data_IF_450074088316
#
_entry.id   IF_450074088316
#
_cell.length_a   1.000
_cell.length_b   1.000
_cell.length_c   1.000
_cell.angle_alpha   90.00
_cell.angle_beta   90.00
_cell.angle_gamma   90.00
#
_symmetry.space_group_name_H-M   'P 1'
#
loop_
_entity.id
_entity.type
_entity.pdbx_description
1 polymer ?
#
# COMPACT_ATOMS: atom_id res chain seq x y z
N UNK A 1 -4.93 -15.12 -6.90
CA UNK A 1 -3.76 -14.28 -6.20
C UNK A 1 -3.65 -12.71 -6.36
N UNK A 2 -3.27 -12.54 -7.84
CA UNK A 2 -2.88 -11.53 -7.95
C UNK A 2 -3.63 -10.13 -8.51
N UNK A 3 -5.03 -10.42 -8.57
CA UNK A 3 -6.25 -9.54 -8.74
C UNK A 3 -6.44 -8.87 -7.70
N UNK A 4 -6.36 -9.67 -6.14
CA UNK A 4 -6.41 -9.35 -5.14
C UNK A 4 -5.98 -8.48 -4.82
N UNK A 5 -4.27 -8.78 -4.95
CA UNK A 5 -3.06 -8.17 -4.20
C UNK A 5 -3.03 -6.49 -5.41
N UNK A 6 -3.05 -6.39 -6.34
CA UNK A 6 -2.20 -5.05 -7.02
C UNK A 6 -3.33 -3.83 -6.71
N UNK A 7 -4.40 -4.42 -6.35
CA UNK A 7 -5.53 -2.89 -5.63
C UNK A 7 -4.85 -3.02 -4.31
N UNK A 8 -4.39 -3.56 -3.51
CA UNK A 8 -4.13 -3.56 -2.05
C UNK A 8 -2.86 -2.63 -1.94
N UNK A 9 -1.79 -3.51 -3.14
CA UNK A 9 -0.54 -2.81 -3.46
C UNK A 9 -0.70 -1.51 -4.40
N UNK A 10 -1.32 -1.11 -5.13
CA UNK A 10 -1.53 0.20 -5.73
C UNK A 10 -1.79 1.54 -4.85
N UNK A 11 -2.49 1.07 -4.07
CA UNK A 11 -3.32 1.61 -3.36
C UNK A 11 -2.12 2.31 -1.58
N UNK A 12 -0.68 1.12 -1.10
CA UNK A 12 0.21 1.43 -0.19
C UNK A 12 1.35 2.15 -1.27
N UNK A 13 1.55 1.55 -2.44
CA UNK A 13 2.39 2.64 -2.68
C UNK A 13 2.29 3.64 -3.62
N UNK A 14 1.34 4.19 -3.64
CA UNK A 14 0.66 5.27 -4.33
C UNK A 14 0.96 6.16 -3.06
N UNK A 15 -0.17 6.05 -1.94
CA UNK A 15 -0.06 6.49 -0.36
C UNK A 15 1.91 7.10 0.16
N UNK A 16 2.50 5.65 -0.02
CA UNK A 16 4.03 5.89 0.53
C UNK A 16 4.79 6.42 -0.03
N UNK A 17 4.72 6.77 -1.55
CA UNK A 17 5.44 7.65 -2.35
C UNK A 17 4.70 9.23 -2.20
N UNK A 18 3.79 8.98 -1.85
CA UNK A 18 3.35 10.76 -2.16
C UNK A 18 3.24 11.02 -0.33
N UNK A 19 3.64 10.70 0.54
CA UNK A 19 4.04 10.84 1.56
C UNK A 19 5.30 10.73 1.74
N UNK A 20 6.39 10.10 1.36
CA UNK A 20 7.97 10.79 0.64
C UNK A 20 8.38 11.75 0.44
N UNK A 21 7.23 12.31 -0.86
CA UNK A 21 7.85 13.00 -1.75
C UNK A 21 7.24 14.16 -1.39
N UNK A 22 5.97 14.29 -0.81
CA UNK A 22 4.72 15.49 -0.91
C UNK A 22 5.05 15.83 1.06
N UNK A 23 5.63 15.16 1.25
CA UNK A 23 5.86 15.38 3.08
C UNK A 23 4.53 14.81 3.67
N UNK A 24 3.25 14.42 2.76
CA UNK A 24 1.71 14.02 3.50
C UNK A 24 0.88 15.54 3.70
N UNK A 25 1.19 16.26 2.28
CA UNK A 25 0.47 17.40 2.06
C UNK A 25 -0.51 16.96 1.41
N UNK A 26 -1.76 16.51 1.49
CA UNK A 26 -3.04 16.30 0.92
C UNK A 26 -2.98 15.68 0.30
N UNK A 27 -4.00 14.99 0.06
CA UNK A 27 -4.79 14.02 -0.91
C UNK A 27 -5.00 14.74 -2.52
N UNK A 28 -4.28 15.80 -2.49
CA UNK A 28 -4.28 16.30 -3.92
C UNK A 28 -3.52 15.52 -5.01
N UNK A 29 -2.72 14.60 -4.42
CA UNK A 29 -1.65 14.34 -5.13
C UNK A 29 -1.92 12.62 -5.21
N UNK A 30 -2.17 11.61 -6.30
CA UNK A 30 -1.88 10.62 -6.14
C UNK A 30 -0.79 10.19 -7.28
N UNK A 31 0.22 9.21 -6.34
CA UNK A 31 1.20 8.44 -7.39
C UNK A 31 1.10 7.16 -8.01
N UNK A 32 0.81 7.32 -9.48
CA UNK A 32 0.27 5.64 -9.30
C UNK A 32 1.40 4.67 -10.28
N UNK A 33 2.98 5.47 -10.14
CA UNK A 33 4.03 5.17 -10.12
C UNK A 33 5.36 5.95 -10.00
N UNK A 34 6.47 6.03 -9.88
CA UNK A 34 7.71 6.57 -10.20
C UNK A 34 7.33 7.93 -11.16
N UNK A 35 6.82 7.64 -12.07
CA UNK A 35 6.77 8.44 -13.82
C UNK A 35 5.56 8.92 -13.15
N UNK A 36 4.24 8.62 -12.63
CA UNK A 36 3.21 8.93 -13.20
C UNK A 36 2.22 9.27 -11.38
N UNK A 37 2.35 11.01 -11.93
CA UNK A 37 1.49 11.94 -10.81
C UNK A 37 -0.04 12.57 -11.14
N UNK A 38 -0.92 12.42 -10.72
CA UNK A 38 -2.16 12.76 -10.66
C UNK A 38 -2.55 13.72 -9.57
N UNK A 39 -2.73 15.19 -10.43
CA UNK A 39 -3.76 15.98 -9.61
C UNK A 39 -5.11 15.41 -9.21
N UNK A 40 -5.37 15.34 -8.02
CA UNK A 40 -6.78 14.93 -8.28
C UNK A 40 -7.71 15.57 -8.14
N UNK A 41 -7.50 17.30 -7.96
CA UNK A 41 -8.47 18.21 -7.36
C UNK A 41 -8.84 18.50 -8.85
N UNK A 42 -7.82 18.22 -9.81
CA UNK A 42 -7.90 18.78 -11.84
C UNK A 42 -8.08 17.92 -12.31
N UNK A 43 -8.63 16.19 -12.05
CA UNK A 43 -8.77 15.35 -12.77
C UNK A 43 -10.71 15.40 -13.46
N UNK A 44 -11.14 16.51 -13.44
CA UNK A 44 -12.39 17.10 -14.03
C UNK A 44 -12.03 17.88 -15.25
N UNK A 45 -10.75 18.24 -16.01
CA UNK A 45 -10.71 19.15 -16.37
C UNK A 45 -10.35 18.38 -17.85
N UNK A 46 -9.75 16.91 -17.44
CA UNK A 46 -9.78 16.27 -18.83
C UNK A 46 -11.50 15.69 -19.19
N UNK A 47 -12.19 15.48 -19.03
CA UNK A 47 -13.46 14.84 -19.43
C UNK A 47 -14.18 15.74 -19.98
N UNK A 48 -14.22 17.41 -20.04
CA UNK A 48 -14.55 18.00 -20.70
C UNK A 48 -15.00 17.47 -22.58
N UNK A 49 -13.91 17.18 -23.02
CA UNK A 49 -13.96 16.68 -24.50
C UNK A 49 -14.63 15.12 -24.86
N UNK A 50 -15.07 14.75 -23.88
CA UNK A 50 -15.77 12.87 -24.76
C UNK A 50 -17.46 13.09 -24.13
N UNK A 51 -17.73 12.57 -24.86
CA UNK A 51 -19.39 11.88 -24.97
C UNK A 51 -20.13 11.58 -23.98
N UNK A 52 -18.90 11.26 -22.49
CA UNK A 52 -19.41 10.07 -21.74
C UNK A 52 -19.26 10.64 -20.36
N UNK A 53 -18.71 12.46 -20.31
CA UNK A 53 -18.42 12.66 -18.89
C UNK A 53 -19.01 12.62 -17.60
N UNK A 54 -20.35 11.91 -17.60
CA UNK A 54 -21.16 11.54 -16.37
C UNK A 54 -20.77 10.77 -15.70
N UNK A 55 -20.16 9.57 -16.50
CA UNK A 55 -19.95 8.20 -16.16
C UNK A 55 -18.74 8.36 -15.55
N UNK A 56 -17.59 9.17 -16.08
CA UNK A 56 -16.45 9.46 -15.60
C UNK A 56 -16.36 10.10 -14.35
N UNK A 57 -16.89 11.23 -14.18
CA UNK A 57 -17.30 12.18 -13.11
C UNK A 57 -17.13 11.31 -11.91
N UNK A 58 -18.21 10.28 -12.00
CA UNK A 58 -19.17 9.51 -11.00
C UNK A 58 -17.93 8.40 -10.38
N UNK A 59 -16.95 8.20 -11.09
CA UNK A 59 -15.74 7.11 -11.71
C UNK A 59 -14.90 7.98 -10.84
N UNK A 60 -14.48 9.20 -10.68
CA UNK A 60 -13.20 9.92 -10.04
C UNK A 60 -13.54 10.33 -8.54
N UNK A 61 -15.03 10.68 -8.51
CA UNK A 61 -15.68 10.84 -7.22
C UNK A 61 -15.58 9.72 -6.60
N UNK A 62 -15.95 8.53 -6.86
CA UNK A 62 -15.86 7.12 -6.50
C UNK A 62 -13.98 7.03 -5.90
N UNK A 63 -13.16 7.34 -6.70
CA UNK A 63 -11.70 7.11 -6.37
C UNK A 63 -10.84 7.82 -5.51
N UNK A 64 -11.79 8.67 -5.66
CA UNK A 64 -11.11 9.88 -5.05
C UNK A 64 -11.44 9.76 -3.55
N UNK A 65 -12.48 9.37 -3.36
CA UNK A 65 -13.61 8.83 -1.82
C UNK A 65 -13.16 7.91 -1.20
N UNK A 66 -12.69 6.45 -2.24
CA UNK A 66 -12.13 5.65 -1.71
C UNK A 66 -10.81 5.49 -1.04
N UNK A 67 -9.93 6.14 -2.06
CA UNK A 67 -8.43 6.75 -1.88
C UNK A 67 -8.20 7.53 -0.30
N UNK A 68 -9.41 8.25 -0.37
CA UNK A 68 -9.34 9.72 0.82
C UNK A 68 -9.85 8.99 2.26
N UNK A 69 -10.64 8.04 1.91
CA UNK A 69 -10.69 6.70 3.35
C UNK A 69 -9.76 5.87 3.25
N UNK A 70 -9.23 5.37 2.73
CA UNK A 70 -8.25 4.70 2.76
C UNK A 70 -7.12 5.63 3.57
N UNK A 71 -6.73 6.58 2.64
CA UNK A 71 -5.37 7.51 3.53
C UNK A 71 -5.83 8.01 4.65
N UNK A 72 -6.89 8.53 5.17
CA UNK A 72 -7.55 8.52 6.55
C UNK A 72 -6.98 7.20 7.81
N UNK A 73 -6.86 6.29 7.39
CA UNK A 73 -6.54 4.83 7.98
C UNK A 73 -5.53 5.01 7.82
N UNK A 74 -4.62 4.49 6.93
CA UNK A 74 -3.06 4.51 6.93
C UNK A 74 -1.98 5.66 7.09
N UNK A 75 -2.80 6.85 6.85
CA UNK A 75 -1.52 7.82 6.80
C UNK A 75 -0.83 8.17 8.59
N UNK A 76 -1.73 8.14 9.41
CA UNK A 76 -1.28 8.38 10.70
C UNK A 76 -0.54 6.87 11.27
N UNK A 77 -0.41 6.12 10.59
CA UNK A 77 0.55 4.62 11.16
C UNK A 77 1.66 4.77 10.28
N UNK A 78 1.80 5.37 9.01
CA UNK A 78 2.79 5.77 8.02
C UNK A 78 3.52 6.84 8.45
N UNK A 79 2.91 7.80 9.25
CA UNK A 79 4.08 9.09 9.87
C UNK A 79 4.08 8.64 11.11
N UNK A 80 3.72 7.87 11.61
CA UNK A 80 4.63 7.32 13.32
C UNK A 80 5.66 6.06 12.86
N UNK A 81 5.29 5.26 11.96
CA UNK A 81 6.05 3.89 12.44
C UNK A 81 7.74 4.55 11.15
N UNK A 82 7.69 5.67 11.03
CA UNK A 82 8.72 5.94 10.18
C UNK A 82 9.13 5.07 9.08
N UNK A 83 9.07 4.32 8.70
CA UNK A 83 9.03 3.17 7.86
C UNK A 83 10.23 3.51 6.93
N UNK A 84 11.71 2.50 6.62
CA UNK A 84 12.50 2.27 6.04
C UNK A 84 12.14 2.29 4.78
N UNK A 85 13.07 2.09 3.71
CA UNK A 85 12.50 1.62 1.96
C UNK A 85 12.92 -0.10 2.43
N UNK A 86 13.56 -0.29 3.16
CA UNK A 86 13.50 -2.21 3.14
C UNK A 86 12.17 -2.66 3.60
N UNK A 87 11.85 -1.97 5.05
CA UNK A 87 10.50 -2.27 5.81
C UNK A 87 9.30 -1.87 4.84
N UNK A 88 9.67 -1.11 4.10
CA UNK A 88 8.71 -0.95 3.03
C UNK A 88 8.23 -1.89 2.31
N UNK A 89 9.36 -2.37 1.53
CA UNK A 89 9.21 -3.65 0.58
C UNK A 89 8.98 -4.84 1.34
N UNK A 90 9.00 -5.34 2.20
CA UNK A 90 8.60 -6.52 3.20
C UNK A 90 7.08 -5.96 3.76
N UNK A 91 6.85 -4.79 3.44
CA UNK A 91 5.25 -4.95 4.17
C UNK A 91 4.66 -4.67 2.66
N UNK A 92 5.24 -4.73 0.99
CA UNK A 92 4.69 -5.40 0.31
C UNK A 92 4.82 -6.57 -0.20
N UNK A 93 5.37 -7.55 0.33
CA UNK A 93 5.82 -8.56 0.61
C UNK A 93 4.61 -9.57 1.20
N UNK A 94 4.53 -8.96 2.83
CA UNK A 94 3.43 -9.38 3.68
C UNK A 94 1.65 -9.20 3.34
N UNK A 95 1.75 -8.36 2.27
CA UNK A 95 0.29 -7.71 1.68
C UNK A 95 -0.04 -8.91 0.82
N UNK A 96 0.95 -9.09 -0.16
CA UNK A 96 0.89 -10.65 -0.45
C UNK A 96 0.16 -11.87 0.03
N UNK A 97 1.00 -12.09 1.13
CA UNK A 97 0.91 -13.13 2.06
C UNK A 97 -0.93 -12.99 2.72
N UNK A 98 -1.02 -11.71 2.45
CA UNK A 98 -2.71 -11.29 3.38
C UNK A 98 -3.81 -11.43 2.10
N UNK A 99 -3.23 -11.83 1.20
CA UNK A 99 -4.92 -12.43 0.12
C UNK A 99 -5.24 -13.51 0.61
N UNK A 100 -6.75 -13.21 1.14
CA UNK A 100 -7.79 -14.43 1.42
C UNK A 100 -7.33 -15.17 -0.21
N UNK A 101 -6.89 -16.59 -0.15
CA UNK A 101 -6.87 -17.61 -1.18
C UNK A 101 -8.47 -18.35 -1.71
N UNK A 102 -8.50 -17.63 -3.11
CA UNK A 102 -10.06 -18.52 -3.27
C UNK A 102 -9.96 -19.86 -2.64
N UNK A 103 -10.85 -20.27 -2.24
CA UNK A 103 -11.45 -22.13 -1.87
C UNK A 103 -10.76 -22.77 -2.36
N UNK A 104 -10.38 -22.53 -4.27
CA UNK A 104 -9.87 -23.33 -5.19
C UNK A 104 -8.45 -23.22 -5.87
N UNK A 105 -7.56 -22.20 -4.72
CA UNK A 105 -6.46 -22.43 -4.76
C UNK A 105 -5.57 -23.54 -4.69
N UNK A 106 -4.42 -23.66 -5.16
CA UNK A 106 -3.53 -24.70 -5.01
C UNK A 106 -3.02 -24.76 -3.81
N UNK A 107 -3.19 -26.02 -2.73
CA UNK A 107 -1.98 -26.54 -1.96
C UNK A 107 -0.56 -25.74 -1.81
N UNK A 108 -0.16 -26.10 -3.21
CA UNK A 108 1.20 -25.46 -3.53
C UNK A 108 1.40 -24.10 -3.15
N UNK A 109 0.42 -23.33 -3.95
CA UNK A 109 0.31 -21.59 -3.52
C UNK A 109 0.10 -21.28 -2.73
N UNK A 110 -0.69 -21.88 -1.06
CA UNK A 110 -0.78 -21.65 0.11
C UNK A 110 0.53 -21.98 0.76
N UNK A 111 1.20 -22.63 0.40
CA UNK A 111 2.41 -23.37 1.19
C UNK A 111 3.93 -22.18 0.43
N UNK A 112 3.60 -21.53 -0.71
CA UNK A 112 4.18 -20.74 -1.15
C UNK A 112 4.14 -19.77 -0.51
N UNK A 113 2.91 -19.20 -0.05
CA UNK A 113 3.02 -17.88 0.55
C UNK A 113 3.17 -18.20 1.94
N UNK A 114 3.08 -19.11 2.79
CA UNK A 114 3.76 -19.24 3.78
C UNK A 114 5.01 -19.14 4.20
N UNK A 115 5.46 -19.61 3.06
CA UNK A 115 7.26 -19.70 2.87
C UNK A 115 7.95 -18.41 2.84
N UNK A 116 7.08 -17.62 1.98
CA UNK A 116 7.12 -15.99 1.47
C UNK A 116 7.31 -15.08 2.62
N UNK A 117 6.15 -15.77 3.86
CA UNK A 117 6.29 -14.65 4.95
C UNK A 117 7.01 -15.14 5.85
N UNK A 118 7.24 -16.05 6.14
CA UNK A 118 8.38 -16.07 7.04
C UNK A 118 9.71 -16.18 6.80
N UNK A 119 10.08 -15.94 5.48
CA UNK A 119 11.14 -15.72 5.02
C UNK A 119 11.66 -14.20 5.19
N UNK A 120 10.06 -13.59 5.14
CA UNK A 120 10.00 -11.84 5.05
C UNK A 120 10.51 -11.32 6.67
N UNK A 121 9.91 -12.27 7.38
CA UNK A 121 9.92 -11.68 8.84
C UNK A 121 10.78 -12.53 9.26
N UNK A 122 11.93 -13.43 8.77
CA UNK A 122 13.15 -13.46 9.39
C UNK A 122 14.62 -11.99 8.78
N UNK A 123 13.49 -12.15 7.50
CA UNK A 123 15.04 -11.31 7.13
C UNK A 123 14.71 -9.76 7.92
N UNK A 124 13.28 -9.32 8.01
CA UNK A 124 12.85 -8.49 8.79
C UNK A 124 13.80 -8.04 10.57
N UNK A 125 13.80 -9.18 11.00
CA UNK A 125 14.53 -9.90 12.22
C UNK A 125 15.54 -9.33 12.25
N UNK A 126 16.56 -10.05 11.01
CA UNK A 126 18.01 -9.91 11.05
C UNK A 126 18.26 -8.98 9.98
N UNK A 127 17.92 -7.86 9.58
CA UNK A 127 17.95 -6.29 9.30
C UNK A 127 17.65 -5.43 10.82
N UNK A 128 17.07 -5.64 11.62
CA UNK A 128 16.54 -4.70 12.69
C UNK A 128 17.71 -5.50 13.59
N UNK A 129 17.94 -6.43 13.80
CA UNK A 129 19.26 -6.99 14.85
C UNK A 129 21.06 -6.32 14.27
N UNK A 130 20.54 -6.61 13.34
CA UNK A 130 22.20 -6.44 12.35
C UNK A 130 22.39 -5.07 11.59
N UNK A 131 21.90 -4.75 10.67
CA UNK A 131 21.39 -3.46 10.52
C UNK A 131 20.99 -2.22 11.35
N UNK A 132 20.10 -2.29 11.88
CA UNK A 132 19.85 -0.58 12.87
C UNK A 132 20.76 -1.34 14.31
N UNK A 133 20.84 -2.08 14.66
CA UNK A 133 21.14 -2.49 16.12
C UNK A 133 20.08 -2.17 16.95
N UNK A 134 19.12 -2.23 16.55
CA UNK A 134 17.70 -2.46 17.57
C UNK A 134 17.56 -4.07 18.01
N UNK A 135 17.39 -3.77 19.31
CA UNK A 135 17.25 -5.51 19.58
C UNK A 135 15.43 -5.54 20.15
N UNK A 136 14.91 -4.34 20.43
CA UNK A 136 13.11 -4.13 20.48
C UNK A 136 12.72 -3.83 19.50
N UNK A 137 12.81 -4.71 18.50
CA UNK A 137 11.92 -4.15 17.62
C UNK A 137 10.17 -4.24 17.06
N UNK A 138 9.69 -4.80 17.89
CA UNK A 138 8.04 -5.34 18.29
C UNK A 138 7.59 -4.05 18.03
N UNK A 139 8.11 -3.25 18.33
CA UNK A 139 6.68 -1.94 17.81
C UNK A 139 7.20 -1.70 16.70
N UNK A 140 7.82 -1.67 16.00
CA UNK A 140 8.09 -1.71 14.68
C UNK A 140 7.46 -2.77 13.85
N UNK A 141 7.79 -3.49 13.74
CA UNK A 141 7.25 -4.95 13.15
C UNK A 141 5.38 -4.80 13.66
N UNK A 142 5.17 -4.66 14.47
CA UNK A 142 3.57 -4.36 15.05
C UNK A 142 2.60 -3.69 13.90
N UNK A 143 3.38 -2.28 13.74
CA UNK A 143 3.22 -1.15 12.92
C UNK A 143 3.41 -1.51 11.58
N UNK A 144 4.25 -2.59 10.81
CA UNK A 144 3.91 -3.17 9.91
C UNK A 144 3.25 -4.24 9.86
N UNK A 145 2.14 -5.13 10.70
CA UNK A 145 1.72 -5.70 10.91
C UNK A 145 0.11 -5.03 10.47
N UNK A 146 -0.11 -4.00 11.60
CA UNK A 146 -0.97 -3.33 11.68
C UNK A 146 -1.27 -2.91 10.08
N UNK A 147 -0.09 -2.36 8.95
CA UNK A 147 -0.27 -1.41 8.01
C UNK A 147 -0.53 -2.78 7.27
N UNK A 148 -0.54 -3.79 7.09
CA UNK A 148 -0.79 -5.17 6.17
C UNK A 148 -2.11 -5.18 6.47
N UNK A 149 -2.92 -5.42 7.61
CA UNK A 149 -4.27 -5.76 7.75
C UNK A 149 -5.17 -4.62 7.24
N UNK A 150 -4.88 -3.31 7.46
CA UNK A 150 -5.56 -2.08 7.44
C UNK A 150 -6.33 -1.93 6.25
N UNK A 151 -5.45 -2.61 5.08
CA UNK A 151 -6.16 -2.59 3.55
C UNK A 151 -7.02 -3.61 3.52
N UNK A 152 -7.80 -3.78 3.12
CA UNK A 152 -9.13 -4.32 2.81
C UNK A 152 -9.88 -4.00 0.99
#
# INVERSE_FOLDING_TARGET
LFNGYVGKFSLIDSHYRALDVWGGVQTRYAMFSVMICVDMERCDLRLEEENDAGNWKSLFESMRNYSNRQYALILPILKRSLITPKEFYALLALLLCEIDAPEDETELVVSTIGEISEEVLDELQTYYTEEMGISNFSTRLGNLMTLSHAIR
#
